data_IF_256723293850
#
_entry.id   IF_256723293850
#
_cell.length_a   1.000
_cell.length_b   1.000
_cell.length_c   1.000
_cell.angle_alpha   90.00
_cell.angle_beta   90.00
_cell.angle_gamma   90.00
#
_symmetry.space_group_name_H-M   'P 1'
#
loop_
_entity.id
_entity.type
_entity.pdbx_description
1 polymer ?
#
# COMPACT_ATOMS: atom_id res chain seq x y z
N UNK A 1 -102.93 -12.62 19.24
CA UNK A 1 -102.16 -11.26 18.80
C UNK A 1 -100.81 -12.42 18.35
N UNK A 2 -100.11 -11.41 17.66
CA UNK A 2 -99.06 -11.80 16.68
C UNK A 2 -98.40 -12.30 16.57
N UNK A 3 -97.93 -13.52 15.10
CA UNK A 3 -97.27 -12.85 13.77
C UNK A 3 -96.24 -12.29 14.28
N UNK A 4 -95.24 -13.12 13.38
CA UNK A 4 -93.48 -12.86 13.06
C UNK A 4 -92.52 -12.67 13.29
N UNK A 5 -91.11 -13.01 12.68
CA UNK A 5 -90.55 -13.58 11.72
C UNK A 5 -89.04 -14.04 11.48
N UNK A 6 -88.33 -14.87 10.72
CA UNK A 6 -87.23 -15.05 10.63
C UNK A 6 -86.59 -13.84 10.12
N UNK A 7 -84.79 -14.35 10.06
CA UNK A 7 -83.79 -12.95 9.82
C UNK A 7 -83.18 -11.95 10.80
N UNK A 8 -81.92 -11.99 10.33
CA UNK A 8 -80.90 -12.48 9.67
C UNK A 8 -79.52 -12.36 9.77
N UNK A 9 -78.56 -13.36 9.32
CA UNK A 9 -77.19 -12.81 9.21
C UNK A 9 -76.57 -11.85 8.47
N UNK A 10 -75.92 -10.80 9.42
CA UNK A 10 -75.34 -9.48 8.54
C UNK A 10 -74.43 -9.02 9.50
N UNK A 11 -73.50 -9.20 10.27
CA UNK A 11 -72.30 -9.15 10.78
C UNK A 11 -70.55 -9.58 10.67
N UNK A 12 -70.50 -10.39 10.53
CA UNK A 12 -68.97 -10.97 10.02
C UNK A 12 -68.48 -10.79 8.98
N UNK A 13 -67.98 -9.42 8.48
CA UNK A 13 -67.73 -9.01 7.23
C UNK A 13 -66.74 -7.64 7.23
N UNK A 14 -66.99 -6.73 8.35
CA UNK A 14 -65.88 -5.46 7.83
C UNK A 14 -64.73 -5.00 9.31
N UNK A 15 -64.50 -6.16 9.64
CA UNK A 15 -63.46 -6.33 10.71
C UNK A 15 -62.05 -6.49 10.16
N UNK A 16 -61.48 -6.86 9.08
CA UNK A 16 -60.58 -7.94 8.48
C UNK A 16 -59.67 -7.49 7.49
N UNK A 17 -60.25 -6.32 7.33
CA UNK A 17 -59.61 -5.29 5.89
C UNK A 17 -58.79 -3.57 6.34
N UNK A 18 -58.16 -3.96 7.56
CA UNK A 18 -57.54 -2.82 8.00
C UNK A 18 -55.93 -3.10 8.74
N UNK A 19 -55.73 -4.99 8.54
CA UNK A 19 -54.23 -5.37 8.43
C UNK A 19 -53.30 -5.30 7.63
N UNK A 20 -54.04 -4.90 6.55
CA UNK A 20 -53.17 -5.06 5.25
C UNK A 20 -51.81 -3.82 4.89
N UNK A 21 -51.97 -3.37 6.02
CA UNK A 21 -51.20 -1.81 5.96
C UNK A 21 -49.50 -2.07 6.44
N UNK A 22 -48.64 -2.25 5.52
CA UNK A 22 -47.15 -1.86 5.87
C UNK A 22 -46.50 -3.42 6.61
N UNK A 23 -46.36 -4.52 5.99
CA UNK A 23 -45.05 -5.03 6.09
C UNK A 23 -43.85 -4.31 5.36
N UNK A 24 -43.49 -3.31 6.12
CA UNK A 24 -42.22 -3.05 5.64
C UNK A 24 -41.05 -4.01 5.80
N UNK A 25 -40.82 -4.52 4.39
CA UNK A 25 -40.02 -5.41 4.64
C UNK A 25 -38.67 -4.95 4.80
N UNK A 26 -38.69 -6.10 5.95
CA UNK A 26 -37.01 -5.57 7.02
C UNK A 26 -36.23 -6.53 5.66
N UNK A 27 -35.35 -5.05 5.18
CA UNK A 27 -34.34 -5.17 3.90
C UNK A 27 -33.25 -5.78 4.77
N UNK A 28 -33.37 -7.37 3.74
CA UNK A 28 -31.97 -8.12 4.45
C UNK A 28 -30.97 -7.62 5.10
N UNK A 29 -30.33 -7.33 5.76
CA UNK A 29 -28.91 -7.01 5.82
C UNK A 29 -27.91 -7.62 5.69
N UNK A 30 -27.18 -7.32 4.21
CA UNK A 30 -26.19 -7.18 3.76
C UNK A 30 -24.93 -7.54 4.41
N UNK A 31 -24.23 -8.75 5.34
CA UNK A 31 -23.00 -8.26 6.17
C UNK A 31 -21.89 -8.73 5.01
N UNK A 32 -20.46 -7.98 4.97
CA UNK A 32 -19.25 -8.41 4.65
C UNK A 32 -18.30 -8.82 5.27
N UNK A 33 -17.65 -9.38 4.81
CA UNK A 33 -16.32 -10.29 5.56
C UNK A 33 -15.06 -9.15 4.86
N UNK A 34 -14.60 -8.58 5.61
CA UNK A 34 -13.20 -7.76 5.14
C UNK A 34 -12.33 -7.87 5.81
N UNK A 35 -11.00 -8.44 4.66
CA UNK A 35 -10.08 -8.75 4.99
C UNK A 35 -8.36 -7.55 5.09
N UNK A 36 -7.90 -7.57 5.74
CA UNK A 36 -6.84 -5.87 5.62
C UNK A 36 -5.61 -6.35 6.32
N UNK A 37 -4.39 -5.89 5.68
CA UNK A 37 -3.10 -5.89 6.50
C UNK A 37 -2.87 -4.37 7.25
N UNK A 38 -1.94 -4.26 7.91
CA UNK A 38 -1.30 -3.23 8.50
C UNK A 38 0.40 -3.31 8.43
N UNK A 39 0.78 -3.09 6.94
CA UNK A 39 2.52 -3.06 6.72
C UNK A 39 3.33 -1.73 6.93
N UNK A 40 2.81 -0.82 7.88
CA UNK A 40 3.51 0.19 8.42
C UNK A 40 2.97 0.58 9.90
N UNK A 41 4.11 1.16 10.46
CA UNK A 41 4.08 1.72 12.19
C UNK A 41 2.97 2.50 12.11
N UNK A 42 2.20 2.76 13.21
CA UNK A 42 0.98 3.40 13.56
C UNK A 42 -0.46 3.10 13.81
N UNK A 43 -1.32 3.49 14.43
CA UNK A 43 -2.51 3.39 15.09
C UNK A 43 -3.84 2.67 13.91
N UNK A 44 -2.81 2.27 12.66
CA UNK A 44 -3.95 1.98 11.37
C UNK A 44 -4.94 0.85 11.27
N UNK A 45 -4.95 0.06 11.89
CA UNK A 45 -5.99 -0.78 12.38
C UNK A 45 -7.37 0.07 13.09
N UNK A 46 -7.17 0.75 13.94
CA UNK A 46 -7.71 1.68 15.15
C UNK A 46 -8.53 2.41 13.50
N UNK A 47 -7.93 3.08 12.51
CA UNK A 47 -8.39 4.12 11.86
C UNK A 47 -9.23 3.07 11.08
N UNK A 48 -9.11 2.03 10.45
CA UNK A 48 -10.16 1.45 9.47
C UNK A 48 -11.38 0.81 10.13
N UNK A 49 -10.52 0.54 11.26
CA UNK A 49 -12.03 0.07 12.17
C UNK A 49 -13.29 1.82 12.41
N UNK A 50 -12.82 2.55 12.43
CA UNK A 50 -13.30 3.86 12.88
C UNK A 50 -13.96 4.47 11.11
N UNK A 51 -13.40 3.96 10.05
CA UNK A 51 -13.74 4.10 9.02
C UNK A 51 -15.11 2.95 8.39
N UNK A 52 -14.57 1.72 8.67
CA UNK A 52 -15.78 0.98 8.88
C UNK A 52 -16.92 1.23 9.93
N UNK A 53 -16.75 1.55 10.84
CA UNK A 53 -18.06 1.95 12.06
C UNK A 53 -18.91 3.45 11.23
N UNK A 54 -18.13 3.90 10.94
CA UNK A 54 -18.48 5.45 9.64
C UNK A 54 -19.54 4.88 8.49
N UNK A 55 -18.77 3.77 7.75
CA UNK A 55 -19.97 3.26 6.82
C UNK A 55 -21.08 2.85 7.38
N UNK A 56 -20.77 1.53 8.16
CA UNK A 56 -21.91 1.08 8.59
C UNK A 56 -23.19 1.87 9.04
N UNK A 57 -22.65 2.91 9.78
CA UNK A 57 -23.95 4.15 10.26
C UNK A 57 -24.46 4.90 9.35
N UNK A 58 -23.90 5.31 8.28
CA UNK A 58 -24.44 5.65 6.86
C UNK A 58 -24.76 4.84 6.06
N UNK A 59 -24.52 3.62 5.83
CA UNK A 59 -25.77 2.33 5.36
C UNK A 59 -26.11 1.05 6.00
N UNK A 60 -27.30 1.23 6.73
CA UNK A 60 -28.04 0.63 7.95
C UNK A 60 -28.29 -0.77 7.10
N UNK A 61 -28.30 -0.74 5.51
CA UNK A 61 -28.19 -2.04 4.96
C UNK A 61 -26.94 -3.05 4.59
N UNK A 62 -26.15 -2.16 5.19
CA UNK A 62 -24.73 -3.09 4.40
C UNK A 62 -24.05 -3.28 6.06
N UNK A 63 -23.78 -4.28 7.09
CA UNK A 63 -22.33 -4.31 7.21
C UNK A 63 -21.53 -4.63 7.31
N UNK A 64 -20.11 -3.96 7.03
CA UNK A 64 -18.72 -4.58 6.97
C UNK A 64 -18.12 -4.67 8.62
N UNK A 65 -17.64 -6.33 8.23
CA UNK A 65 -17.12 -6.79 9.65
C UNK A 65 -15.32 -6.29 9.00
N UNK A 66 -14.84 -5.53 9.60
CA UNK A 66 -13.16 -5.51 9.27
C UNK A 66 -12.29 -6.72 10.20
N UNK A 67 -11.28 -7.29 8.99
CA UNK A 67 -10.58 -8.38 10.08
C UNK A 67 -9.27 -8.41 10.03
N UNK A 68 -8.41 -7.75 10.95
CA UNK A 68 -7.53 -7.33 11.01
C UNK A 68 -6.24 -8.99 10.67
N UNK A 69 -5.70 -9.04 9.70
CA UNK A 69 -5.03 -9.93 9.41
C UNK A 69 -3.58 -9.57 9.35
N UNK A 70 -2.57 -9.19 10.44
CA UNK A 70 -1.05 -8.34 9.99
C UNK A 70 -1.13 -7.87 9.29
N UNK A 71 0.62 -8.23 8.25
CA UNK A 71 0.57 -7.38 7.26
C UNK A 71 0.48 -7.97 5.82
N UNK A 72 0.64 -7.93 4.54
CA UNK A 72 0.40 -8.07 3.46
C UNK A 72 0.73 -9.72 3.54
N UNK A 73 1.98 -10.38 3.82
CA UNK A 73 2.28 -12.06 3.11
C UNK A 73 0.92 -12.65 4.48
N UNK A 74 0.63 -12.45 5.24
CA UNK A 74 0.02 -13.17 6.47
C UNK A 74 -1.42 -12.88 5.79
N UNK A 75 -2.17 -11.56 5.46
CA UNK A 75 -3.30 -11.44 4.69
C UNK A 75 -3.86 -12.26 2.92
N UNK A 76 -2.57 -12.30 2.91
CA UNK A 76 -2.50 -12.96 1.35
C UNK A 76 -2.78 -14.79 1.62
N UNK A 77 -1.89 -15.30 2.60
CA UNK A 77 -1.77 -16.81 2.96
C UNK A 77 -3.36 -16.91 3.50
N UNK A 78 -3.97 -15.72 4.14
CA UNK A 78 -5.52 -16.00 4.66
C UNK A 78 -6.59 -15.51 3.51
N UNK A 79 -6.37 -14.67 3.13
CA UNK A 79 -7.15 -15.19 1.55
C UNK A 79 -6.87 -16.12 0.35
N UNK A 80 -5.86 -16.66 0.16
CA UNK A 80 -5.48 -18.41 -0.59
C UNK A 80 -6.47 -19.14 0.57
N UNK A 81 -5.94 -19.27 1.60
CA UNK A 81 -6.61 -20.44 2.10
C UNK A 81 -8.49 -20.90 2.30
N UNK A 82 -9.00 -18.90 2.34
CA UNK A 82 -10.19 -19.01 2.33
C UNK A 82 -10.75 -19.15 0.80
N UNK A 83 -10.21 -18.85 -0.09
CA UNK A 83 -10.62 -18.90 -1.64
C UNK A 83 -10.42 -20.50 -1.65
N UNK A 84 -9.28 -21.08 -1.36
CA UNK A 84 -9.44 -22.60 -1.66
C UNK A 84 -9.96 -23.39 -0.96
N UNK A 85 -11.17 -23.17 0.33
CA UNK A 85 -11.90 -23.84 0.91
C UNK A 85 -13.09 -23.32 0.55
N UNK A 86 -13.21 -22.89 -0.54
CA UNK A 86 -14.91 -21.99 -1.24
C UNK A 86 -15.33 -20.70 -0.83
N UNK A 87 -14.79 -20.45 0.58
CA UNK A 87 -15.58 -18.82 1.50
C UNK A 87 -14.40 -18.13 1.66
N UNK A 88 -14.30 -16.98 0.43
CA UNK A 88 -13.98 -16.33 0.57
C UNK A 88 -14.14 -14.88 1.61
N UNK A 89 -13.80 -14.19 1.63
CA UNK A 89 -14.17 -12.74 2.01
C UNK A 89 -14.36 -11.99 1.05
N UNK A 90 -15.55 -11.36 1.72
CA UNK A 90 -16.20 -10.69 0.50
C UNK A 90 -15.33 -9.71 0.06
N UNK A 91 -14.31 -8.49 0.77
CA UNK A 91 -13.33 -7.93 0.26
C UNK A 91 -12.43 -8.25 0.80
N UNK A 92 -11.21 -7.95 0.38
CA UNK A 92 -9.89 -8.04 0.66
C UNK A 92 -9.03 -6.41 0.38
N UNK A 93 -7.87 -6.14 0.80
CA UNK A 93 -6.52 -5.90 0.62
C UNK A 93 -5.52 -6.91 0.87
N UNK A 94 -4.31 -6.74 -0.99
CA UNK A 94 -3.23 -7.53 -0.87
C UNK A 94 -2.38 -6.65 -1.49
N UNK A 95 -1.16 -6.96 -1.06
CA UNK A 95 -0.17 -6.05 -1.67
C UNK A 95 -0.30 -6.49 -2.97
N UNK A 96 0.11 -4.86 -3.83
CA UNK A 96 -0.22 -4.79 -5.42
C UNK A 96 0.44 -5.76 -6.15
N UNK A 97 1.93 -6.62 -6.30
CA UNK A 97 2.57 -7.64 -6.66
C UNK A 97 1.95 -9.01 -6.68
N UNK A 98 0.77 -8.96 -6.28
CA UNK A 98 -0.23 -9.93 -5.69
C UNK A 98 -1.35 -10.47 -7.01
N UNK A 99 -1.06 -9.49 -7.52
CA UNK A 99 -2.48 -9.37 -8.64
C UNK A 99 -2.58 -9.96 -9.64
N UNK A 100 -0.93 -11.02 -10.23
CA UNK A 100 -0.73 -12.38 -10.84
C UNK A 100 -1.48 -13.66 -10.01
N UNK A 101 -0.93 -13.35 -8.99
CA UNK A 101 -1.10 -14.63 -8.17
C UNK A 101 -3.00 -15.16 -7.64
N UNK A 102 -3.54 -13.71 -7.61
CA UNK A 102 -5.34 -13.50 -7.37
C UNK A 102 -6.04 -14.14 -8.80
N UNK A 103 -5.12 -13.68 -10.01
CA UNK A 103 -5.75 -14.24 -11.13
C UNK A 103 -5.63 -15.82 -11.15
N UNK A 104 -4.39 -15.92 -11.21
CA UNK A 104 -4.13 -17.54 -11.04
C UNK A 104 -5.09 -18.45 -10.89
N UNK A 105 -5.32 -18.19 -9.30
CA UNK A 105 -6.15 -18.87 -8.81
C UNK A 105 -7.58 -18.36 -8.54
N UNK A 106 -7.97 -17.04 -9.87
CA UNK A 106 -9.41 -17.11 -10.24
C UNK A 106 -10.33 -16.76 -9.07
N UNK A 107 -9.47 -15.91 -7.93
CA UNK A 107 -10.12 -15.21 -6.55
C UNK A 107 -10.80 -14.14 -6.94
N UNK A 108 -10.88 -13.19 -7.59
CA UNK A 108 -11.14 -11.67 -7.89
C UNK A 108 -12.19 -11.71 -9.15
N UNK A 109 -12.79 -10.66 -9.33
CA UNK A 109 -13.85 -10.38 -10.32
C UNK A 109 -13.17 -9.70 -11.01
N UNK A 110 -13.39 -9.16 -12.25
CA UNK A 110 -12.73 -7.67 -12.96
C UNK A 110 -14.34 -6.32 -12.38
N UNK A 111 -13.73 -5.39 -12.09
CA UNK A 111 -14.40 -4.21 -11.45
C UNK A 111 -14.65 -2.53 -12.63
N UNK A 112 -14.67 -3.58 -14.11
CA UNK A 112 -14.27 -2.83 -15.50
C UNK A 112 -16.18 -2.37 -15.38
N UNK A 113 -17.50 -2.90 -15.47
CA UNK A 113 -18.37 -2.19 -15.16
C UNK A 113 -18.75 -1.87 -14.32
N UNK A 114 -18.65 -1.82 -12.72
CA UNK A 114 -18.50 -0.43 -11.44
C UNK A 114 -17.99 0.62 -11.90
N UNK A 115 -16.48 0.58 -12.33
CA UNK A 115 -16.28 1.67 -12.39
C UNK A 115 -16.28 2.83 -13.48
N UNK A 116 -16.70 2.09 -15.00
CA UNK A 116 -18.13 2.62 -15.67
C UNK A 116 -19.15 3.24 -15.04
N UNK A 117 -19.95 3.07 -14.49
CA UNK A 117 -21.44 3.59 -13.74
C UNK A 117 -20.74 4.75 -12.35
N UNK A 118 -19.35 4.33 -11.98
CA UNK A 118 -19.34 5.30 -10.64
C UNK A 118 -19.02 6.90 -11.04
N UNK A 119 -19.79 7.82 -10.52
CA UNK A 119 -19.09 9.38 -10.68
C UNK A 119 -19.42 9.09 -12.42
N UNK A 120 -20.08 8.59 -12.99
CA UNK A 120 -20.41 9.03 -14.20
C UNK A 120 -19.26 8.93 -15.40
N UNK A 121 -18.84 7.61 -15.07
CA UNK A 121 -17.32 7.31 -15.82
C UNK A 121 -16.40 7.83 -15.22
N UNK A 122 -16.59 8.97 -14.33
CA UNK A 122 -15.08 9.66 -14.15
C UNK A 122 -14.17 9.12 -12.87
N UNK A 123 -14.99 8.11 -11.92
CA UNK A 123 -14.06 7.12 -10.83
C UNK A 123 -12.54 7.05 -10.99
N UNK A 124 -12.48 6.69 -11.67
CA UNK A 124 -11.39 5.62 -12.44
C UNK A 124 -9.90 7.04 -12.59
N UNK A 125 -10.58 7.92 -13.58
CA UNK A 125 -9.63 9.09 -14.23
C UNK A 125 -9.41 10.25 -12.91
N UNK A 126 -9.61 10.05 -12.36
CA UNK A 126 -9.44 10.81 -10.69
C UNK A 126 -8.16 10.19 -10.18
N UNK A 127 -7.85 8.44 -10.06
CA UNK A 127 -6.43 8.19 -9.39
C UNK A 127 -5.39 8.38 -10.24
N UNK A 128 -4.63 8.66 -9.51
CA UNK A 128 -3.27 8.82 -10.18
C UNK A 128 -2.88 7.87 -11.08
N UNK A 129 -1.69 8.47 -12.36
CA UNK A 129 -2.04 7.06 -13.20
C UNK A 129 -0.92 6.14 -12.45
N UNK A 130 0.23 6.37 -11.87
CA UNK A 130 1.19 5.50 -11.35
C UNK A 130 0.51 4.47 -10.64
N UNK A 131 -0.60 4.76 -9.63
CA UNK A 131 -1.24 3.94 -8.94
C UNK A 131 -2.48 2.99 -9.54
N UNK A 132 -2.75 3.48 -10.98
CA UNK A 132 -3.37 2.02 -12.15
C UNK A 132 -2.83 1.72 -12.39
N UNK A 133 -1.82 1.47 -12.74
CA UNK A 133 -0.55 0.74 -13.94
C UNK A 133 -0.96 -0.61 -12.95
N UNK A 134 -0.17 -1.13 -11.66
CA UNK A 134 -0.19 -2.14 -11.18
C UNK A 134 -2.14 -2.44 -10.63
N UNK A 135 -2.89 -1.56 -11.54
CA UNK A 135 -4.52 -2.22 -11.07
C UNK A 135 -5.31 -2.69 -12.51
N UNK A 136 -4.50 -2.67 -13.66
CA UNK A 136 -5.00 -3.08 -15.06
C UNK A 136 -3.77 -3.96 -15.35
N UNK A 137 -4.84 -5.40 -15.47
CA UNK A 137 -4.06 -6.51 -16.14
C UNK A 137 -4.64 -6.94 -17.60
N UNK A 138 -4.32 -7.14 -18.32
CA UNK A 138 -4.95 -7.79 -19.60
C UNK A 138 -6.43 -6.48 -20.55
N UNK A 139 -5.91 -5.29 -20.26
CA UNK A 139 -6.91 -4.23 -20.49
C UNK A 139 -7.98 -4.00 -19.49
N UNK A 140 -8.27 -4.68 -17.95
CA UNK A 140 -9.27 -4.98 -17.54
C UNK A 140 -8.62 -4.42 -16.21
N UNK A 141 -9.51 -3.18 -15.03
CA UNK A 141 -9.22 -3.26 -14.05
C UNK A 141 -9.60 -4.27 -12.98
N UNK A 142 -9.25 -4.62 -12.04
CA UNK A 142 -9.33 -6.00 -10.98
C UNK A 142 -9.50 -5.23 -9.51
N UNK A 143 -8.69 -4.37 -9.02
CA UNK A 143 -9.30 -3.93 -7.69
C UNK A 143 -8.56 -2.29 -8.09
N UNK A 144 -9.01 -1.72 -6.62
CA UNK A 144 -9.05 -0.04 -6.53
C UNK A 144 -7.91 0.02 -5.56
N UNK A 145 -7.39 1.22 -6.21
CA UNK A 145 -6.28 1.94 -5.00
C UNK A 145 -6.81 2.11 -3.60
N UNK A 146 -6.11 1.84 -2.98
CA UNK A 146 -6.27 2.15 -1.38
C UNK A 146 -5.24 2.53 -0.51
N UNK A 147 -4.37 1.36 0.37
CA UNK A 147 -3.04 1.58 1.03
C UNK A 147 -1.97 2.18 -0.17
N UNK A 148 -1.63 3.52 -0.61
CA UNK A 148 -0.68 3.25 -1.49
C UNK A 148 0.23 4.80 -1.07
N UNK A 149 1.35 3.76 -1.24
CA UNK A 149 2.87 4.74 -1.32
C UNK A 149 4.18 4.44 -2.27
N UNK A 150 4.62 5.67 -2.08
CA UNK A 150 6.03 5.38 -2.83
C UNK A 150 7.13 5.37 -1.36
N UNK A 151 8.43 4.46 -1.89
CA UNK A 151 9.56 4.54 -0.74
C UNK A 151 10.00 6.19 -0.78
N UNK A 152 10.13 7.15 0.11
CA UNK A 152 10.93 8.24 0.46
C UNK A 152 11.93 8.35 1.48
N UNK A 153 12.57 9.89 1.41
CA UNK A 153 13.95 9.40 2.02
C UNK A 153 13.61 10.54 3.21
N UNK A 154 14.01 9.96 4.36
CA UNK A 154 13.70 11.08 6.16
C UNK A 154 14.78 11.62 6.05
N UNK A 155 15.38 12.30 6.62
CA UNK A 155 16.24 13.06 7.36
C UNK A 155 16.18 13.59 8.88
N UNK A 156 17.20 13.62 9.45
CA UNK A 156 17.04 14.07 10.73
C UNK A 156 17.80 15.19 10.64
N UNK A 157 16.66 16.79 10.83
CA UNK A 157 17.69 17.99 10.80
C UNK A 157 17.98 18.71 11.94
N UNK A 158 18.38 17.96 13.08
CA UNK A 158 19.17 18.48 13.96
C UNK A 158 20.67 17.35 14.08
N UNK A 159 20.72 16.65 13.95
CA UNK A 159 21.43 15.53 13.32
C UNK A 159 22.62 16.17 11.93
N UNK A 160 21.57 16.67 11.23
CA UNK A 160 22.37 17.39 9.94
C UNK A 160 23.28 18.75 10.71
N UNK A 161 22.66 19.58 11.48
CA UNK A 161 23.02 20.57 12.07
C UNK A 161 24.45 20.03 13.09
N UNK A 162 24.50 18.94 13.81
CA UNK A 162 25.18 18.42 14.88
C UNK A 162 26.74 18.48 13.36
N UNK A 163 26.59 17.56 12.57
CA UNK A 163 27.25 17.17 11.92
C UNK A 163 27.93 18.57 10.78
N UNK A 164 27.55 19.97 11.06
CA UNK A 164 27.93 20.74 9.94
C UNK A 164 27.37 20.74 8.73
N UNK A 165 25.92 19.77 8.68
CA UNK A 165 25.53 19.61 7.20
C UNK A 165 24.27 21.18 7.12
N UNK A 166 23.60 21.52 5.93
CA UNK A 166 22.67 22.26 5.79
C UNK A 166 21.38 21.61 6.06
N UNK A 167 20.57 22.02 7.37
CA UNK A 167 19.31 21.44 7.89
C UNK A 167 17.98 21.18 6.57
N UNK A 168 18.18 21.93 6.09
CA UNK A 168 17.14 22.25 5.28
C UNK A 168 17.52 21.91 3.36
N UNK A 169 18.46 20.97 3.17
CA UNK A 169 19.31 20.02 1.98
C UNK A 169 19.36 18.73 2.22
N UNK A 170 18.05 18.21 1.97
CA UNK A 170 18.59 16.56 1.77
C UNK A 170 19.46 16.07 0.64
N UNK A 171 20.21 15.42 0.71
CA UNK A 171 20.86 14.93 -0.54
C UNK A 171 20.41 14.55 -1.65
N UNK A 172 20.29 14.73 -2.77
CA UNK A 172 19.76 14.76 -3.92
C UNK A 172 20.14 14.05 -5.08
N UNK A 173 21.80 12.79 -4.90
CA UNK A 173 22.09 12.11 -5.51
C UNK A 173 22.50 11.34 -4.56
N UNK A 174 22.87 10.29 -5.35
CA UNK A 174 23.76 8.92 -4.91
C UNK A 174 24.82 9.36 -3.96
N UNK A 175 25.44 10.32 -4.54
CA UNK A 175 27.08 10.83 -4.44
C UNK A 175 26.77 11.35 -3.00
N UNK A 176 25.97 12.78 -3.24
CA UNK A 176 25.93 13.42 -2.22
C UNK A 176 25.37 12.83 -1.03
N UNK A 177 24.18 11.79 -1.23
CA UNK A 177 24.04 10.64 0.19
C UNK A 177 24.84 10.06 0.70
N UNK A 178 25.90 9.54 -0.45
CA UNK A 178 27.10 8.33 0.42
C UNK A 178 27.96 9.75 1.05
N UNK A 179 28.35 10.77 1.28
CA UNK A 179 29.34 11.78 1.50
C UNK A 179 28.63 12.37 2.54
N UNK A 180 27.30 13.14 2.79
CA UNK A 180 26.53 13.13 3.98
C UNK A 180 26.47 11.81 5.29
N UNK A 181 25.85 10.62 4.36
CA UNK A 181 25.61 9.45 5.18
C UNK A 181 27.23 9.27 6.34
N UNK A 182 28.46 9.36 5.65
CA UNK A 182 29.45 9.40 6.46
C UNK A 182 30.03 10.34 7.30
N UNK A 183 29.25 11.58 7.11
CA UNK A 183 29.32 12.78 8.08
C UNK A 183 28.45 12.17 9.40
N UNK A 184 27.44 11.80 9.11
CA UNK A 184 26.42 11.64 9.67
C UNK A 184 26.50 10.40 10.68
N UNK A 185 27.43 9.17 10.11
CA UNK A 185 27.96 7.94 10.96
C UNK A 185 28.48 8.32 12.07
N UNK A 186 28.57 7.93 13.64
CA UNK A 186 29.03 8.08 14.66
C UNK A 186 29.43 6.82 15.30
N UNK A 187 30.80 7.21 15.35
CA UNK A 187 31.10 5.68 15.92
C UNK A 187 31.94 6.12 17.77
N UNK A 188 32.06 5.73 18.26
CA UNK A 188 32.90 5.16 19.56
C UNK A 188 33.79 4.31 19.25
N UNK A 189 34.82 4.00 19.21
CA UNK A 189 35.63 3.05 19.39
C UNK A 189 34.93 2.17 18.24
N UNK A 190 35.37 0.77 18.26
CA UNK A 190 34.07 0.32 17.03
C UNK A 190 32.96 0.12 17.21
N UNK A 191 31.96 0.68 17.78
CA UNK A 191 30.72 0.82 17.97
C UNK A 191 30.04 1.84 17.69
N UNK A 192 29.21 1.75 17.00
CA UNK A 192 28.55 2.78 15.94
C UNK A 192 27.30 3.32 16.89
N UNK A 193 27.43 4.26 17.08
CA UNK A 193 26.22 5.12 18.27
C UNK A 193 25.13 5.47 17.25
N UNK A 194 25.35 5.77 15.89
CA UNK A 194 24.43 6.43 15.04
C UNK A 194 24.87 6.11 13.58
N UNK A 195 23.78 5.71 12.63
CA UNK A 195 24.26 5.08 11.59
C UNK A 195 24.43 6.56 10.76
N UNK A 196 24.51 7.34 9.54
CA UNK A 196 24.00 7.51 8.37
C UNK A 196 23.18 7.77 7.72
N UNK A 197 22.71 6.58 7.41
CA UNK A 197 21.84 6.02 6.50
C UNK A 197 21.08 4.72 6.86
N UNK A 198 19.97 4.72 7.00
CA UNK A 198 19.38 3.33 6.78
C UNK A 198 18.67 2.53 5.79
N UNK A 199 19.13 1.92 5.36
CA UNK A 199 17.76 1.13 4.37
C UNK A 199 16.64 0.36 4.83
N UNK A 200 16.04 0.18 4.73
CA UNK A 200 14.65 -0.64 5.59
C UNK A 200 14.13 -1.62 5.42
N UNK A 201 15.03 -3.34 5.95
CA UNK A 201 14.25 -4.31 5.40
C UNK A 201 13.71 -4.90 5.92
N UNK A 202 13.28 -5.86 4.92
CA UNK A 202 12.25 -7.07 4.87
C UNK A 202 11.19 -6.48 3.44
N UNK A 203 11.46 -5.32 2.82
CA UNK A 203 11.08 -5.29 1.78
C UNK A 203 11.54 -5.07 0.28
N UNK A 204 12.97 -5.54 0.96
CA UNK A 204 14.11 -5.23 -0.06
C UNK A 204 13.99 -5.45 -1.46
N UNK A 205 13.30 -5.83 -2.51
CA UNK A 205 12.63 -6.28 -3.66
C UNK A 205 11.93 -4.96 -3.83
N UNK A 206 11.35 -4.34 -2.86
CA UNK A 206 10.92 -3.02 -3.19
C UNK A 206 11.44 -1.83 -3.28
N UNK A 207 12.35 -1.56 -2.27
CA UNK A 207 13.53 -0.56 -2.20
C UNK A 207 14.68 -0.66 -3.07
N UNK A 208 14.78 -2.25 -3.71
CA UNK A 208 15.96 -2.57 -4.31
C UNK A 208 15.61 -2.17 -5.89
N UNK A 209 14.20 -2.39 -5.98
CA UNK A 209 13.31 -1.34 -7.75
C UNK A 209 13.36 -0.09 -7.95
N UNK A 210 13.36 0.63 -6.49
CA UNK A 210 13.99 1.89 -6.59
C UNK A 210 15.41 2.49 -7.11
N UNK A 211 15.82 1.73 -6.48
CA UNK A 211 17.39 2.50 -6.82
C UNK A 211 17.37 1.84 -8.40
N UNK A 212 16.83 0.69 -8.60
CA UNK A 212 17.29 0.31 -10.18
C UNK A 212 16.92 1.42 -10.85
N UNK A 213 15.39 1.95 -10.83
CA UNK A 213 14.61 2.95 -11.52
C UNK A 213 15.74 4.82 -11.67
N UNK A 214 16.42 4.59 -10.48
CA UNK A 214 17.08 5.85 -10.10
C UNK A 214 18.42 5.82 -10.98
N UNK A 215 18.93 4.56 -11.21
CA UNK A 215 19.48 3.97 -12.53
C UNK A 215 19.15 3.94 -14.09
N UNK A 216 17.49 4.31 -14.24
CA UNK A 216 17.14 4.33 -15.03
C UNK A 216 16.81 3.18 -15.77
N UNK A 217 16.83 2.00 -14.53
CA UNK A 217 16.75 0.74 -15.46
C UNK A 217 15.09 -0.06 -15.40
N UNK A 218 14.51 -1.33 -15.18
CA UNK A 218 13.74 -2.28 -14.82
C UNK A 218 14.03 -3.24 -14.30
N UNK A 219 13.31 -4.06 -13.80
CA UNK A 219 13.62 -5.47 -12.98
C UNK A 219 12.59 -6.48 -14.46
N UNK A 220 11.13 -6.13 -14.11
CA UNK A 220 10.19 -7.11 -14.60
C UNK A 220 9.45 -6.05 -15.75
N UNK A 221 9.06 -6.10 -16.93
CA UNK A 221 8.13 -5.37 -17.84
C UNK A 221 6.47 -5.83 -17.06
N UNK A 222 5.87 -4.75 -17.20
CA UNK A 222 4.44 -4.57 -16.84
C UNK A 222 3.65 -6.09 -17.60
N UNK A 223 3.56 -6.66 -18.14
CA UNK A 223 3.54 -7.94 -19.15
C UNK A 223 3.90 -9.19 -18.04
N UNK A 224 4.65 -8.87 -17.03
CA UNK A 224 5.24 -9.96 -16.33
C UNK A 224 6.08 -11.38 -17.28
N UNK A 225 6.59 -10.63 -18.37
CA UNK A 225 7.02 -11.76 -19.20
C UNK A 225 9.09 -11.99 -19.67
N UNK A 226 9.15 -10.25 -19.05
CA UNK A 226 10.78 -10.40 -19.67
C UNK A 226 10.99 -9.59 -18.23
N UNK A 227 12.31 -10.12 -18.32
CA UNK A 227 13.12 -9.70 -16.95
C UNK A 227 14.79 -9.18 -17.11
N UNK A 228 15.26 -8.48 -16.35
CA UNK A 228 16.13 -7.40 -16.76
C UNK A 228 17.07 -7.05 -15.49
N UNK A 229 17.37 -8.20 -14.50
CA UNK A 229 17.66 -8.39 -12.78
C UNK A 229 19.18 -8.15 -13.21
N UNK A 230 20.40 -8.28 -14.45
CA UNK A 230 20.86 -8.49 -14.96
C UNK A 230 21.96 -7.64 -15.74
N UNK A 231 20.75 -6.22 -15.77
CA UNK A 231 21.00 -5.13 -16.25
C UNK A 231 22.20 -4.31 -15.58
N UNK A 232 22.83 -3.32 -16.24
CA UNK A 232 23.80 -2.62 -16.11
C UNK A 232 23.45 -1.71 -15.12
N UNK A 233 21.86 -1.25 -15.32
CA UNK A 233 21.43 -0.50 -13.92
C UNK A 233 20.95 -1.28 -13.05
N UNK A 234 20.83 -2.20 -13.03
CA UNK A 234 20.35 -3.50 -11.58
C UNK A 234 21.59 -4.01 -10.81
N UNK A 235 22.57 -4.08 -11.90
CA UNK A 235 23.97 -4.29 -11.29
C UNK A 235 24.95 -2.60 -10.49
N UNK A 236 24.79 -1.71 -10.97
CA UNK A 236 25.36 -0.50 -10.35
C UNK A 236 23.92 -0.14 -9.27
N UNK A 237 22.84 -0.58 -9.18
CA UNK A 237 22.09 -0.52 -8.26
C UNK A 237 22.34 -1.12 -6.76
N UNK A 238 22.26 -2.20 -7.27
CA UNK A 238 23.22 -3.71 -5.77
C UNK A 238 24.81 -2.83 -5.73
N UNK A 239 26.08 -2.55 -6.54
CA UNK A 239 27.15 -1.45 -6.27
C UNK A 239 26.59 -0.37 -5.21
N UNK A 240 25.88 0.46 -5.58
CA UNK A 240 25.65 1.22 -4.81
C UNK A 240 25.32 1.29 -3.34
N UNK A 241 24.30 0.23 -2.87
CA UNK A 241 23.65 -0.12 -1.96
C UNK A 241 24.90 -1.27 -0.99
N UNK A 242 25.85 -2.33 -1.62
CA UNK A 242 26.61 -2.78 -0.92
C UNK A 242 27.95 -1.71 -0.30
N UNK A 243 27.76 -0.58 -1.51
CA UNK A 243 28.56 0.48 -1.23
C UNK A 243 28.69 1.15 0.17
N UNK A 244 27.30 1.58 0.21
CA UNK A 244 26.86 2.24 1.52
C UNK A 244 27.46 1.40 2.90
N UNK A 245 26.93 0.14 2.62
CA UNK A 245 26.54 -0.98 3.44
C UNK A 245 27.85 -1.47 4.11
N UNK A 246 28.22 -2.31 3.15
CA UNK A 246 29.60 -3.31 3.17
C UNK A 246 30.92 -2.41 3.15
N UNK A 247 31.01 -1.10 2.16
CA UNK A 247 32.29 -0.87 2.19
C UNK A 247 32.72 0.34 3.00
N UNK A 248 31.83 1.77 2.60
CA UNK A 248 31.68 2.49 3.78
C UNK A 248 31.14 2.46 5.24
N UNK A 249 30.31 1.24 5.42
CA UNK A 249 29.82 1.09 6.24
C UNK A 249 28.91 2.38 7.35
N UNK A 250 28.08 2.93 6.34
CA UNK A 250 27.38 3.83 6.84
C UNK A 250 25.90 3.38 7.12
N UNK A 251 25.63 2.72 6.91
CA UNK A 251 24.34 2.15 7.02
C UNK A 251 24.19 0.10 7.88
N UNK A 252 23.54 -0.24 8.37
CA UNK A 252 22.94 -1.40 9.43
C UNK A 252 23.43 -2.23 8.03
N UNK A 253 23.80 -3.20 7.80
CA UNK A 253 23.99 -4.52 6.91
C UNK A 253 22.75 -5.15 6.76
N UNK A 254 21.59 -5.23 7.77
CA UNK A 254 20.71 -6.03 8.06
C UNK A 254 20.00 -5.04 8.95
N UNK A 255 18.93 -5.06 8.79
CA UNK A 255 17.75 -4.35 9.47
C UNK A 255 16.64 -5.24 9.02
N UNK A 256 14.98 -4.37 10.05
CA UNK A 256 14.20 -5.15 9.56
C UNK A 256 12.93 -3.85 9.80
N UNK A 257 12.16 -4.43 8.59
CA UNK A 257 10.45 -3.23 8.48
C UNK A 257 10.17 -2.33 9.37
N UNK A 258 9.96 -3.30 10.82
CA UNK A 258 8.79 -2.96 11.75
C UNK A 258 10.16 -1.32 12.77
N UNK A 259 11.71 -2.66 12.70
CA UNK A 259 12.41 -1.52 13.99
C UNK A 259 12.83 -0.57 13.39
N UNK A 260 13.09 -0.35 12.31
CA UNK A 260 13.75 1.21 11.42
C UNK A 260 13.19 2.90 11.72
N UNK A 261 11.94 2.44 11.84
CA UNK A 261 11.03 3.94 11.96
C UNK A 261 11.47 4.39 13.27
N UNK A 262 11.09 3.80 14.69
CA UNK A 262 11.48 3.55 16.16
C UNK A 262 13.11 4.12 16.10
N UNK A 263 13.86 3.35 15.42
CA UNK A 263 15.55 3.73 15.31
C UNK A 263 15.59 5.06 14.69
N UNK A 264 14.82 5.70 13.77
CA UNK A 264 15.08 7.12 13.35
C UNK A 264 14.45 7.65 14.43
N UNK A 265 13.00 7.49 14.90
CA UNK A 265 13.12 8.68 16.58
C UNK A 265 14.13 8.37 17.46
N UNK A 266 14.53 7.29 17.41
CA UNK A 266 15.49 7.21 18.39
C UNK A 266 16.70 7.71 18.28
N UNK A 267 16.80 8.69 16.81
CA UNK A 267 18.27 9.44 16.52
C UNK A 267 19.15 8.58 16.40
N UNK A 268 19.01 6.91 16.29
CA UNK A 268 19.86 5.49 15.91
C UNK A 268 20.16 5.93 14.30
N UNK A 269 19.08 6.44 13.40
CA UNK A 269 20.06 6.48 12.29
C UNK A 269 19.42 8.08 11.62
N UNK A 270 20.65 8.40 11.08
CA UNK A 270 20.27 10.13 10.50
C UNK A 270 19.21 10.07 9.10
N UNK A 271 19.08 9.16 8.70
CA UNK A 271 18.68 9.06 7.10
C UNK A 271 18.53 7.72 6.69
N UNK A 272 16.83 7.37 6.72
CA UNK A 272 16.31 6.62 6.35
C UNK A 272 15.43 6.35 5.47
N UNK A 273 15.40 5.39 4.29
CA UNK A 273 14.09 5.16 3.33
C UNK A 273 13.44 4.28 3.91
N UNK A 274 11.95 4.53 3.78
CA UNK A 274 11.31 4.01 4.16
C UNK A 274 9.96 4.46 3.34
N UNK A 275 8.49 3.65 3.79
CA UNK A 275 7.52 4.30 3.17
C UNK A 275 7.10 5.32 3.17
N UNK A 276 6.18 6.04 2.50
CA UNK A 276 5.50 7.47 3.21
C UNK A 276 4.95 6.86 4.16
N UNK A 277 3.63 5.66 4.33
CA UNK A 277 3.06 5.34 5.39
C UNK A 277 3.26 5.27 6.56
N UNK A 278 4.76 5.80 6.98
CA UNK A 278 5.08 5.93 8.26
C UNK A 278 4.99 7.70 8.64
N UNK A 279 4.82 8.17 8.11
CA UNK A 279 5.14 9.82 8.10
C UNK A 279 4.20 10.13 8.92
N UNK A 280 2.99 10.02 9.50
CA UNK A 280 2.10 10.13 10.50
C UNK A 280 2.75 9.14 11.67
N UNK A 281 3.53 8.42 11.53
CA UNK A 281 3.80 7.45 12.96
C UNK A 281 4.87 8.63 13.14
N UNK A 282 5.85 8.92 12.33
CA UNK A 282 7.42 9.64 12.39
C UNK A 282 6.63 10.80 13.36
N UNK A 283 5.83 11.85 12.40
CA UNK A 283 5.13 13.13 13.09
C UNK A 283 5.25 13.41 14.67
N UNK A 284 4.32 12.22 14.96
CA UNK A 284 3.41 12.05 16.39
C UNK A 284 4.99 11.63 17.34
N UNK A 285 5.61 10.60 16.75
CA UNK A 285 6.91 10.08 17.72
C UNK A 285 8.29 11.02 18.06
N UNK A 286 8.41 11.32 16.64
CA UNK A 286 9.48 11.98 16.57
C UNK A 286 9.39 13.50 17.93
N UNK A 287 10.48 13.75 18.62
CA UNK A 287 10.93 15.07 19.25
C UNK A 287 11.68 15.90 18.71
N UNK A 288 11.87 15.77 17.51
CA UNK A 288 12.96 16.58 16.92
C UNK A 288 12.40 17.17 15.58
N UNK A 289 12.85 18.10 14.27
CA UNK A 289 12.55 18.31 13.19
C UNK A 289 13.00 17.79 12.64
N UNK A 290 12.12 17.15 10.86
CA UNK A 290 12.38 15.62 9.96
C UNK A 290 11.95 16.12 9.34
N UNK A 291 12.79 16.15 7.92
CA UNK A 291 12.42 16.63 6.33
C UNK A 291 12.05 14.91 5.80
N UNK A 292 11.40 15.30 4.43
CA UNK A 292 11.11 14.04 3.58
C UNK A 292 10.97 14.42 2.26
N UNK A 293 11.86 13.92 1.47
CA UNK A 293 12.33 14.18 0.61
C UNK A 293 12.11 12.94 -0.78
N UNK A 294 12.14 13.80 -2.18
CA UNK A 294 12.63 12.19 -3.10
C UNK A 294 13.32 11.33 -2.53
N UNK A 295 13.48 10.21 -2.73
CA UNK A 295 14.67 9.39 -3.12
C UNK A 295 16.03 10.14 -3.68
N UNK A 296 17.38 10.15 -3.30
CA UNK A 296 18.00 10.75 -3.91
C UNK A 296 17.99 10.48 -5.53
N UNK A 297 18.52 10.57 -6.54
CA UNK A 297 18.64 10.28 -8.00
C UNK A 297 20.31 9.66 -8.28
N UNK A 298 20.16 8.41 -9.14
CA UNK A 298 21.61 8.21 -9.69
C UNK A 298 21.50 9.10 -10.79
N UNK A 299 20.88 8.85 -12.21
CA UNK A 299 20.40 9.09 -13.33
C UNK A 299 19.19 10.00 -13.28
N UNK A 300 18.23 9.68 -13.26
CA UNK A 300 16.98 9.81 -12.70
C UNK A 300 16.05 9.54 -11.23
N UNK A 301 15.42 10.64 -10.72
CA UNK A 301 14.54 10.11 -9.82
C UNK A 301 13.78 8.93 -10.46
N UNK A 302 13.55 7.77 -9.31
CA UNK A 302 12.44 7.20 -9.49
C UNK A 302 12.58 6.27 -8.22
N UNK A 303 10.83 5.73 -8.51
CA UNK A 303 10.40 5.11 -7.32
C UNK A 303 9.40 4.16 -7.95
N UNK A 304 9.04 2.73 -7.06
CA UNK A 304 7.66 2.09 -7.67
C UNK A 304 6.99 2.86 -6.33
N UNK A 305 5.88 2.99 -7.18
CA UNK A 305 4.33 2.80 -6.32
C UNK A 305 4.18 1.50 -5.10
N UNK A 306 3.93 1.26 -3.91
CA UNK A 306 3.73 0.29 -3.67
C UNK A 306 2.55 -0.23 -2.89
N UNK A 307 2.44 -0.72 -1.44
CA UNK A 307 1.17 -0.78 -0.77
C UNK A 307 0.12 -1.69 -1.34
N UNK A 308 -0.82 -1.99 -1.29
CA UNK A 308 -2.44 -2.90 -1.38
C UNK A 308 -3.80 -2.00 -1.75
N UNK A 309 -4.32 -2.59 -2.51
CA UNK A 309 -5.63 -2.36 -3.16
C UNK A 309 -7.13 -3.27 -2.75
N UNK A 310 -7.84 -2.84 -2.94
CA UNK A 310 -9.22 -3.27 -2.55
C UNK A 310 -9.59 -3.89 -4.06
N UNK A 311 -9.89 -5.64 -2.82
CA UNK A 311 -10.25 -6.48 -4.20
C UNK A 311 -11.65 -6.92 -3.69
N UNK A 312 -12.87 -7.39 -4.81
CA UNK A 312 -13.82 -7.85 -4.52
C UNK A 312 -13.85 -9.91 -4.56
N UNK A 313 -14.13 -10.48 -4.15
CA UNK A 313 -14.14 -11.86 -4.06
C UNK A 313 -14.86 -12.25 -5.61
N UNK A 314 -14.78 -13.27 -5.93
CA UNK A 314 -15.52 -14.03 -7.26
C UNK A 314 -16.42 -14.69 -7.02
N UNK A 315 -16.27 -15.64 -5.74
CA UNK A 315 -16.85 -16.39 -5.28
C UNK A 315 -17.69 -15.95 -4.00
N UNK A 316 -18.38 -15.25 -4.30
CA UNK A 316 -20.01 -14.39 -3.17
C UNK A 316 -21.29 -14.14 -4.25
N UNK A 317 -22.12 -14.10 -3.66
CA UNK A 317 -23.67 -13.62 -4.40
C UNK A 317 -23.26 -12.04 -4.79
N UNK A 318 -23.66 -12.16 -6.09
CA UNK A 318 -23.48 -10.88 -6.72
C UNK A 318 -24.70 -9.42 -5.75
N UNK A 319 -25.35 -9.56 -5.00
CA UNK A 319 -25.84 -8.85 -4.12
C UNK A 319 -24.90 -8.51 -2.90
N UNK A 320 -23.81 -9.05 -2.44
CA UNK A 320 -22.36 -9.22 -1.88
C UNK A 320 -21.16 -8.36 -2.69
N UNK A 321 -21.62 -8.63 -3.75
CA UNK A 321 -20.68 -7.90 -4.77
C UNK A 321 -20.71 -6.29 -5.40
N UNK A 322 -22.01 -6.65 -5.15
CA UNK A 322 -22.54 -4.62 -5.35
C UNK A 322 -22.78 -3.77 -3.61
N UNK A 323 -23.05 -4.52 -2.73
CA UNK A 323 -22.67 -3.73 -1.51
C UNK A 323 -21.29 -3.72 -1.69
N UNK A 324 -20.00 -4.74 -1.57
CA UNK A 324 -18.77 -4.87 -1.64
C UNK A 324 -18.21 -3.57 -2.56
N UNK A 325 -18.87 -3.57 -3.44
CA UNK A 325 -18.48 -2.30 -4.56
C UNK A 325 -19.24 -0.78 -3.56
N UNK A 326 -20.16 -0.63 -3.05
CA UNK A 326 -20.73 0.77 -2.28
C UNK A 326 -19.46 0.63 -1.23
N UNK A 327 -19.07 0.06 -0.63
CA UNK A 327 -17.76 -0.14 0.21
C UNK A 327 -16.35 0.28 -0.16
N UNK A 328 -16.00 0.14 -1.16
CA UNK A 328 -14.81 0.49 -1.75
C UNK A 328 -14.71 1.88 -2.54
N UNK A 329 -16.30 1.88 -3.17
CA UNK A 329 -16.85 3.26 -3.80
C UNK A 329 -16.73 4.49 -2.48
N UNK A 330 -17.13 3.64 -1.23
CA UNK A 330 -16.96 4.97 -0.16
C UNK A 330 -15.81 5.34 0.13
N UNK A 331 -15.28 3.89 0.82
CA UNK A 331 -13.85 3.73 1.02
C UNK A 331 -12.96 4.94 0.38
N UNK A 332 -12.23 4.97 -0.36
CA UNK A 332 -12.08 5.87 -1.58
C UNK A 332 -12.48 6.97 -2.42
N UNK A 333 -13.63 7.73 -1.73
CA UNK A 333 -14.14 9.17 -2.02
C UNK A 333 -12.97 9.94 -1.82
N UNK A 334 -13.27 10.77 -2.39
CA UNK A 334 -12.30 12.04 -2.13
C UNK A 334 -12.12 12.84 -0.82
N UNK A 335 -13.11 12.38 0.54
CA UNK A 335 -13.47 13.22 1.49
C UNK A 335 -12.30 12.10 2.12
N UNK A 336 -12.93 10.39 2.46
CA UNK A 336 -12.47 9.31 3.00
C UNK A 336 -10.69 8.69 2.84
N UNK A 337 -10.03 9.38 1.35
CA UNK A 337 -8.72 9.19 1.15
C UNK A 337 -7.93 10.22 1.25
N UNK A 338 -8.55 11.16 1.49
CA UNK A 338 -8.07 12.14 2.08
C UNK A 338 -7.88 11.96 3.79
N UNK A 339 -9.12 11.74 4.24
CA UNK A 339 -8.63 11.50 5.79
C UNK A 339 -7.69 10.29 5.95
N UNK A 340 -7.92 9.17 5.25
CA UNK A 340 -6.77 8.18 5.32
C UNK A 340 -5.04 8.27 5.30
N UNK A 341 -5.39 9.25 4.37
CA UNK A 341 -3.65 9.72 4.03
C UNK A 341 -3.54 10.48 5.23
N UNK A 342 -3.98 11.80 5.92
CA UNK A 342 -3.57 12.50 7.24
C UNK A 342 -3.68 11.26 8.19
N UNK A 343 -4.33 10.15 8.26
CA UNK A 343 -4.25 9.49 9.64
C UNK A 343 -3.42 8.68 9.40
N UNK A 344 -2.46 8.72 8.35
CA UNK A 344 -1.16 7.40 7.90
C UNK A 344 0.30 7.82 7.49
N UNK A 345 -0.25 8.73 6.31
CA UNK A 345 0.75 9.01 5.79
C UNK A 345 0.63 8.35 3.86
N UNK A 346 -0.02 7.83 4.03
CA UNK A 346 -0.25 7.24 2.63
C UNK A 346 -0.80 8.06 1.77
N UNK A 347 -0.64 8.33 0.36
CA UNK A 347 -0.83 9.58 -0.56
C UNK A 347 -2.33 9.13 -0.77
N UNK A 348 -3.12 10.26 -0.22
CA UNK A 348 -4.15 9.95 -0.89
C UNK A 348 -4.60 9.62 -2.66
N UNK A 349 -5.03 8.69 -2.85
CA UNK A 349 -5.09 8.01 -4.11
C UNK A 349 -5.91 8.64 -5.01
N UNK A 350 -6.86 9.34 -4.86
CA UNK A 350 -7.61 10.35 -5.55
C UNK A 350 -7.20 12.05 -5.65
N UNK A 351 -6.35 12.39 -6.53
CA UNK A 351 -6.65 13.82 -7.07
C UNK A 351 -7.35 14.90 -6.50
N UNK A 352 -8.66 14.56 -6.58
CA UNK A 352 -9.51 15.45 -5.94
C UNK A 352 -9.56 15.34 -4.21
N UNK A 353 -8.77 14.62 -3.55
CA UNK A 353 -8.88 14.14 -2.42
C UNK A 353 -8.34 15.30 -1.95
N UNK A 354 -6.44 15.83 -2.57
CA UNK A 354 -6.29 17.20 -2.43
C UNK A 354 -6.87 18.56 -2.61
N UNK A 355 -8.14 18.44 -3.23
CA UNK A 355 -9.07 19.45 -3.04
C UNK A 355 -9.72 19.66 -2.03
N UNK A 356 -10.18 18.41 -1.27
CA UNK A 356 -10.71 18.65 0.54
C UNK A 356 -10.39 19.48 1.08
N UNK A 357 -11.32 20.47 1.58
CA UNK A 357 -10.86 21.61 2.54
C UNK A 357 -9.96 21.20 3.76
N UNK A 358 -10.28 20.10 4.70
CA UNK A 358 -9.05 19.28 5.57
C UNK A 358 -7.81 18.95 4.92
N UNK A 359 -7.80 18.53 3.87
CA UNK A 359 -6.48 18.07 3.08
C UNK A 359 -6.24 19.59 2.94
N UNK A 360 -6.48 20.81 2.23
CA UNK A 360 -5.66 22.06 1.77
C UNK A 360 -5.72 22.76 3.20
N UNK A 361 -6.03 22.62 4.36
CA UNK A 361 -5.39 23.34 5.46
C UNK A 361 -4.76 22.31 6.27
N UNK A 362 -4.64 21.15 6.18
CA UNK A 362 -3.60 20.40 7.00
C UNK A 362 -2.08 20.82 5.52
N UNK A 363 -2.49 21.32 4.55
CA UNK A 363 -0.83 20.27 3.68
C UNK A 363 -0.47 21.84 3.93
N UNK A 364 -0.94 22.96 4.48
CA UNK A 364 -0.58 24.12 4.58
C UNK A 364 0.43 24.30 5.35
N UNK A 365 0.20 23.74 6.35
CA UNK A 365 0.87 23.48 7.89
C UNK A 365 2.16 22.34 7.91
N UNK A 366 1.46 21.07 7.17
CA UNK A 366 2.78 20.33 6.83
C UNK A 366 2.95 19.79 5.87
N UNK A 367 3.75 20.61 4.57
CA UNK A 367 4.04 20.01 3.40
C UNK A 367 4.63 18.99 2.99
N UNK A 368 4.83 18.08 3.86
CA UNK A 368 6.07 16.16 4.01
C UNK A 368 4.66 15.86 3.49
N UNK A 369 3.69 15.67 3.48
CA UNK A 369 2.47 14.88 3.13
C UNK A 369 2.30 15.08 1.32
N UNK A 370 2.79 16.36 0.65
CA UNK A 370 2.67 16.42 -0.84
C UNK A 370 4.22 16.01 -1.74
N UNK A 371 5.17 15.36 -0.41
CA UNK A 371 6.58 14.90 -1.39
C UNK A 371 6.28 13.45 -2.16
N UNK A 372 5.64 12.34 -1.55
CA UNK A 372 5.60 11.34 -2.36
C UNK A 372 4.10 11.65 -3.09
N UNK A 373 3.23 12.46 -2.92
CA UNK A 373 2.54 13.02 -4.50
C UNK A 373 3.21 13.36 -5.43
N UNK A 374 4.11 14.29 -5.00
CA UNK A 374 4.87 14.77 -6.23
C UNK A 374 5.59 13.87 -6.84
N UNK A 375 6.54 13.03 -6.05
CA UNK A 375 7.28 11.67 -6.05
C UNK A 375 6.65 10.93 -7.52
N UNK A 376 4.87 11.20 -7.20
CA UNK A 376 4.60 9.93 -8.28
C UNK A 376 4.56 10.06 -10.01
N UNK A 377 5.09 11.74 -10.12
CA UNK A 377 5.40 11.79 -11.56
C UNK A 377 7.27 11.42 -12.20
N UNK A 378 7.57 10.37 -11.25
CA UNK A 378 9.16 10.04 -11.00
C UNK A 378 8.37 8.49 -11.27
N UNK A 379 7.30 8.14 -10.45
CA UNK A 379 7.21 6.70 -9.88
C UNK A 379 6.15 5.54 -11.62
N UNK A 380 6.98 4.46 -11.10
CA UNK A 380 6.13 3.78 -11.68
C UNK A 380 5.20 2.38 -10.95
N UNK A 381 4.97 1.54 -12.05
CA UNK A 381 4.42 0.23 -11.66
C UNK A 381 5.41 -0.68 -10.81
N UNK A 382 4.83 -0.89 -9.84
CA UNK A 382 6.00 -1.93 -9.22
C UNK A 382 5.63 -3.28 -10.01
N UNK A 383 7.17 -4.60 -9.73
CA UNK A 383 7.17 -5.62 -10.86
C UNK A 383 6.31 -5.84 -10.14
N UNK A 384 5.67 -7.05 -10.97
CA UNK A 384 4.40 -8.04 -11.05
C UNK A 384 4.85 -9.32 -11.64
N UNK A 385 4.17 -10.26 -11.16
CA UNK A 385 4.77 -11.61 -12.05
C UNK A 385 4.10 -13.05 -11.29
N UNK A 386 4.05 -13.56 -12.21
CA UNK A 386 3.67 -14.94 -11.42
C UNK A 386 4.15 -15.83 -10.63
N UNK A 387 3.89 -16.08 -9.02
CA UNK A 387 5.24 -17.12 -7.83
C UNK A 387 5.95 -15.70 -7.55
N UNK A 388 5.39 -14.71 -7.64
CA UNK A 388 6.23 -13.40 -6.81
C UNK A 388 6.94 -13.64 -5.67
N UNK A 389 6.44 -14.10 -4.66
CA UNK A 389 7.02 -14.64 -3.64
C UNK A 389 8.54 -15.43 -3.29
N UNK A 390 8.07 -16.23 -4.44
CA UNK A 390 9.22 -17.23 -5.52
C UNK A 390 10.76 -16.20 -5.56
N UNK A 391 10.16 -15.11 -6.61
CA UNK A 391 10.99 -14.20 -6.80
C UNK A 391 11.59 -13.19 -6.00
N UNK A 392 10.68 -12.69 -5.37
CA UNK A 392 11.27 -12.06 -3.64
C UNK A 392 12.38 -12.73 -3.11
N UNK A 393 12.15 -13.91 -2.59
CA UNK A 393 13.10 -14.91 -2.02
C UNK A 393 14.66 -14.66 -2.82
N UNK A 394 14.38 -15.36 -3.92
CA UNK A 394 15.38 -15.39 -4.85
C UNK A 394 16.11 -13.90 -4.89
N UNK A 395 15.85 -12.63 -4.83
CA UNK A 395 16.01 -11.56 -5.32
C UNK A 395 16.62 -11.09 -3.75
N UNK A 396 15.96 -11.10 -2.64
CA UNK A 396 16.26 -11.08 -1.40
C UNK A 396 17.31 -11.49 -0.68
N UNK A 397 17.42 -13.07 -0.91
CA UNK A 397 19.02 -13.92 -0.43
C UNK A 397 20.19 -13.07 -1.51
N UNK A 398 20.44 -13.25 -2.79
CA UNK A 398 20.86 -12.15 -3.64
C UNK A 398 21.54 -11.21 -2.94
N UNK A 399 20.68 -10.42 -2.79
CA UNK A 399 21.08 -9.11 -1.97
C UNK A 399 21.88 -9.18 -1.20
N UNK A 400 21.05 -9.94 0.28
CA UNK A 400 21.88 -10.39 1.11
C UNK A 400 23.38 -10.91 1.27
N UNK A 401 23.57 -11.74 0.71
CA UNK A 401 24.44 -12.28 0.15
C UNK A 401 25.54 -11.57 -0.74
N UNK A 402 25.03 -10.38 -1.30
CA UNK A 402 25.96 -9.22 -1.75
C UNK A 402 26.62 -7.94 -0.70
N UNK A 403 25.41 -7.73 0.28
CA UNK A 403 25.56 -6.90 1.34
C UNK A 403 26.96 -7.53 2.28
N UNK A 404 26.72 -8.87 2.46
CA UNK A 404 27.14 -9.43 3.07
C UNK A 404 29.18 -10.04 2.72
N UNK A 405 28.95 -9.48 1.52
CA UNK A 405 30.66 -9.57 0.69
C UNK A 405 30.39 -11.38 0.36
N UNK A 406 29.72 -11.75 0.04
CA UNK A 406 29.80 -13.46 -0.18
C UNK A 406 29.88 -13.43 -1.72
N UNK A 407 28.86 -12.66 -2.18
CA UNK A 407 29.24 -12.45 -3.74
C UNK A 407 29.73 -11.53 -4.63
N UNK A 408 29.98 -11.50 -5.48
CA UNK A 408 29.72 -9.64 -5.99
C UNK A 408 28.66 -9.53 -6.84
N UNK A 409 28.27 -7.87 -6.63
CA UNK A 409 26.77 -7.38 -7.39
C UNK A 409 26.35 -7.91 -8.42
N UNK A 410 27.40 -8.36 -9.25
CA UNK A 410 27.29 -8.70 -10.41
C UNK A 410 26.98 -9.94 -10.91
N UNK A 411 27.61 -11.28 -10.07
CA UNK A 411 27.29 -12.47 -10.01
C UNK A 411 26.00 -12.92 -9.27
N UNK A 412 25.33 -11.69 -7.97
CA UNK A 412 24.25 -12.12 -7.74
C UNK A 412 23.01 -11.40 -8.30
N UNK A 413 23.56 -10.66 -9.03
CA UNK A 413 21.92 -10.26 -10.36
C UNK A 413 22.17 -11.22 -11.28
N UNK A 414 23.23 -11.42 -11.59
CA UNK A 414 22.98 -12.94 -12.44
C UNK A 414 22.47 -14.12 -12.59
N UNK A 415 22.67 -14.38 -11.23
CA UNK A 415 22.11 -15.47 -10.42
C UNK A 415 20.46 -15.15 -10.01
N UNK A 416 20.22 -13.94 -10.00
CA UNK A 416 18.75 -13.40 -9.59
C UNK A 416 17.72 -13.69 -11.20
N UNK A 417 18.78 -13.13 -11.97
CA UNK A 417 18.10 -12.75 -13.94
C UNK A 417 17.75 -15.02 -13.97
N UNK A 418 19.05 -15.48 -14.14
CA UNK A 418 18.69 -17.19 -14.60
C UNK A 418 17.60 -17.83 -13.30
N UNK A 419 17.30 -17.70 -12.33
CA UNK A 419 16.56 -18.13 -11.37
C UNK A 419 14.97 -17.69 -11.68
N UNK A 420 14.89 -16.21 -12.22
CA UNK A 420 13.89 -15.50 -12.29
C UNK A 420 13.30 -15.55 -13.38
N UNK A 421 13.97 -15.92 -14.42
CA UNK A 421 13.71 -16.74 -16.23
C UNK A 421 13.06 -17.86 -15.49
N UNK A 422 13.65 -19.13 -14.69
CA UNK A 422 13.29 -20.16 -14.94
C UNK A 422 11.53 -20.14 -13.52
N UNK A 423 11.51 -19.39 -12.66
CA UNK A 423 10.06 -19.09 -12.13
C UNK A 423 9.22 -18.85 -13.12
N UNK A 424 9.15 -17.55 -14.01
CA UNK A 424 8.30 -17.03 -14.99
C UNK A 424 8.17 -18.18 -15.97
N UNK A 425 8.67 -18.73 -16.59
CA UNK A 425 8.67 -19.75 -17.58
C UNK A 425 7.92 -20.99 -17.14
N UNK A 426 7.49 -21.07 -15.72
CA UNK A 426 6.38 -22.22 -15.59
C UNK A 426 4.94 -21.59 -15.10
#
# INVERSE_FOLDING_TARGET
MRRQWLAGLMALGLALALLAGGVEAQQKLIRLTFYYPVGVAGPLAKVIGEMTDKFNKEHPGIEVVPVYSGDYDPTLQKVQTAVMAGNPPDIFIVEISELPTLLAMNAIIPLDEYVKKAEGGKYWEDFFPAFRENSVVRGKTWWIPFQRSTPVFYWNKELFKKAGLDPEKPPQTWAELKEMAKKLTVREGNEIKQWGVTVSGGWNDWLFEAFVRQSGGWLINPEGTKVNFASKEAVEALEFWVELMHKEKVGPPHSTWGSTPPDFVAQRTAMLYHSTGILTFLRNSAKFDFGVAFMPKNRTFGAEVGGGNLAIARKIPKERQDAAWKFIEWMTSSENAAAWSLASGYVATRKSAYDVAAMKEFLAKDSRYLVAREQLQYAFGKMMAPNFQKIREILKKQLDDAVDGKVPPKEAMQTVQKQVEAVIKR
#
